data_IF_100043126162
#
_entry.id   IF_100043126162
#
_cell.length_a   1.000
_cell.length_b   1.000
_cell.length_c   1.000
_cell.angle_alpha   90.00
_cell.angle_beta   90.00
_cell.angle_gamma   90.00
#
_symmetry.space_group_name_H-M   'P 1'
#
loop_
_entity.id
_entity.type
_entity.pdbx_description
1 polymer ?
#
# COMPACT_ATOMS: atom_id res chain seq x y z
N UNK A 1 -14.54 24.03 -0.91
CA UNK A 1 -15.13 24.92 0.45
C UNK A 1 -13.50 24.57 1.32
N UNK A 2 -12.67 25.29 1.55
CA UNK A 2 -11.68 25.33 2.35
C UNK A 2 -11.87 25.21 3.85
N UNK A 3 -11.99 23.88 4.39
CA UNK A 3 -11.38 23.73 5.85
C UNK A 3 -10.21 23.08 5.89
N UNK A 4 -9.40 24.26 5.51
CA UNK A 4 -7.85 24.29 6.27
C UNK A 4 -8.12 23.84 8.18
N UNK A 5 -8.57 22.66 8.82
CA UNK A 5 -8.72 22.81 10.31
C UNK A 5 -6.78 22.96 10.56
N UNK A 6 -6.90 24.41 11.21
CA UNK A 6 -5.48 25.37 11.19
C UNK A 6 -5.73 24.21 12.63
N UNK A 7 -4.14 23.11 12.26
CA UNK A 7 -3.56 22.41 13.74
C UNK A 7 -2.78 23.34 14.22
N UNK A 8 -3.44 24.70 15.36
CA UNK A 8 -2.57 25.42 15.79
C UNK A 8 -1.62 25.06 16.59
N UNK A 9 -1.30 23.52 17.02
CA UNK A 9 -0.56 22.82 18.13
C UNK A 9 0.67 22.71 17.56
N UNK A 10 1.00 22.81 16.38
CA UNK A 10 2.32 22.47 15.66
C UNK A 10 2.49 20.77 15.67
N UNK A 11 1.66 20.50 16.49
CA UNK A 11 1.98 18.82 16.90
C UNK A 11 2.30 17.99 15.55
N UNK A 12 3.13 16.85 15.22
CA UNK A 12 3.35 16.03 14.21
C UNK A 12 2.43 14.64 14.38
N UNK A 13 1.95 13.72 13.25
CA UNK A 13 1.62 12.62 13.79
C UNK A 13 1.58 11.59 14.91
N UNK A 14 3.27 11.76 15.68
CA UNK A 14 3.50 10.85 16.35
C UNK A 14 3.01 11.10 17.66
N UNK A 15 2.96 12.68 17.88
CA UNK A 15 2.54 13.03 19.39
C UNK A 15 0.71 13.40 19.12
N UNK A 16 0.56 13.96 18.01
CA UNK A 16 -1.14 13.53 17.97
C UNK A 16 -1.59 12.15 17.95
N UNK A 17 -1.48 10.97 17.58
CA UNK A 17 -1.54 9.95 18.03
C UNK A 17 -1.56 9.04 19.06
N UNK A 18 -0.29 9.56 20.21
CA UNK A 18 -0.48 9.45 20.97
C UNK A 18 -1.49 10.02 22.80
N UNK A 19 -1.90 11.36 22.11
CA UNK A 19 -2.20 12.64 22.57
C UNK A 19 -3.78 12.12 22.22
N UNK A 20 -4.56 11.42 21.44
CA UNK A 20 -5.67 10.98 21.12
C UNK A 20 -5.70 9.28 21.66
N UNK A 21 -4.61 8.49 22.23
CA UNK A 21 -4.76 7.46 22.56
C UNK A 21 -4.98 6.63 21.84
N UNK A 22 -4.54 6.45 20.69
CA UNK A 22 -4.49 6.28 19.09
C UNK A 22 -3.42 4.65 19.64
N UNK A 23 -2.09 4.97 19.49
CA UNK A 23 -0.89 4.34 19.83
C UNK A 23 -0.17 4.30 20.70
N UNK A 24 0.17 3.19 21.40
CA UNK A 24 1.20 2.65 22.15
C UNK A 24 2.72 2.93 21.80
N UNK A 25 3.32 3.68 21.57
CA UNK A 25 4.61 2.93 21.29
C UNK A 25 5.88 2.63 22.20
N UNK A 26 5.72 2.75 23.60
CA UNK A 26 6.30 2.48 24.48
C UNK A 26 6.57 0.89 25.03
N UNK A 27 5.04 0.60 24.81
CA UNK A 27 4.81 -0.85 24.86
C UNK A 27 5.10 -1.86 23.82
N UNK A 28 4.58 -1.13 22.60
CA UNK A 28 5.35 -1.42 21.51
C UNK A 28 6.75 -1.99 21.14
N UNK A 29 7.77 -0.66 21.09
CA UNK A 29 9.21 -0.99 21.42
C UNK A 29 9.33 -1.91 22.59
N UNK A 30 8.81 -2.04 23.61
CA UNK A 30 9.19 -2.87 24.99
C UNK A 30 8.86 -4.45 23.82
N UNK A 31 8.17 -4.83 23.11
CA UNK A 31 7.94 -6.12 23.06
C UNK A 31 8.41 -6.17 21.86
N UNK A 32 8.51 -5.71 20.83
CA UNK A 32 8.65 -6.34 19.39
C UNK A 32 10.49 -5.45 19.12
N UNK A 33 10.68 -4.72 19.54
CA UNK A 33 12.49 -3.69 20.15
C UNK A 33 11.82 -2.32 18.91
N UNK A 34 12.72 -1.95 18.01
CA UNK A 34 12.55 -0.42 17.60
C UNK A 34 11.67 -0.52 16.46
N UNK A 35 10.52 0.63 16.25
CA UNK A 35 9.65 0.50 15.37
C UNK A 35 8.08 -0.38 15.51
N UNK A 36 8.06 -0.80 16.96
CA UNK A 36 7.52 -1.16 17.61
C UNK A 36 6.23 -0.49 17.20
N UNK A 37 4.36 -1.10 17.77
CA UNK A 37 3.95 0.26 18.29
C UNK A 37 2.71 -0.85 18.81
N UNK A 38 1.75 -0.65 19.52
CA UNK A 38 0.55 -0.79 19.19
C UNK A 38 -0.49 -0.16 19.31
N UNK A 39 -1.34 -0.45 17.83
CA UNK A 39 -2.50 0.50 17.68
C UNK A 39 -3.79 0.38 18.78
N UNK A 40 -4.26 1.45 19.60
CA UNK A 40 -5.10 1.09 20.76
C UNK A 40 -6.57 1.93 20.51
N UNK A 41 -7.64 1.04 21.00
CA UNK A 41 -8.75 1.76 20.86
C UNK A 41 -9.57 2.28 19.39
N UNK A 42 -9.49 4.23 19.40
CA UNK A 42 -10.17 4.43 18.13
C UNK A 42 -8.79 4.08 16.70
N UNK A 43 -7.63 4.27 17.58
CA UNK A 43 -6.74 3.94 16.02
C UNK A 43 -6.61 2.04 15.71
N UNK A 44 -7.03 1.39 16.29
CA UNK A 44 -7.48 -0.16 15.91
C UNK A 44 -8.61 -0.01 14.63
N UNK A 45 -9.68 0.63 15.12
CA UNK A 45 -11.24 1.12 14.28
C UNK A 45 -10.66 1.97 13.53
N UNK A 46 -9.74 3.02 13.66
CA UNK A 46 -9.55 4.10 12.20
C UNK A 46 -9.00 2.67 11.11
N UNK A 47 -8.14 1.78 11.54
CA UNK A 47 -7.00 1.18 11.16
C UNK A 47 -7.98 -0.20 10.03
N UNK A 48 -8.48 -0.63 10.65
CA UNK A 48 -9.94 -1.48 10.30
C UNK A 48 -10.79 -0.99 9.29
N UNK A 49 -11.49 0.43 9.46
CA UNK A 49 -12.37 1.44 8.97
C UNK A 49 -11.30 1.89 7.02
N UNK A 50 -10.49 1.80 7.41
CA UNK A 50 -9.43 2.31 6.16
C UNK A 50 -9.03 0.96 5.16
N UNK A 51 -9.37 -0.21 5.67
CA UNK A 51 -9.22 -1.50 5.27
C UNK A 51 -10.77 -1.72 4.56
N UNK A 52 -11.77 -1.39 5.50
CA UNK A 52 -13.03 -2.03 4.70
C UNK A 52 -13.38 -1.11 3.53
N UNK A 53 -13.16 0.53 3.99
CA UNK A 53 -13.58 1.59 3.14
C UNK A 53 -12.69 0.98 1.77
N UNK A 54 -11.52 0.98 2.13
CA UNK A 54 -10.75 0.81 1.11
C UNK A 54 -10.90 -0.47 -0.11
N UNK A 55 -11.67 -1.57 0.64
CA UNK A 55 -12.00 -2.25 -0.07
C UNK A 55 -13.42 -2.51 -0.90
N UNK A 56 -14.10 -1.71 -0.27
CA UNK A 56 -15.78 -1.01 -0.66
C UNK A 56 -15.25 -0.33 -2.11
N UNK A 57 -14.79 0.72 -1.66
CA UNK A 57 -14.08 1.69 -2.52
C UNK A 57 -13.70 0.65 -4.03
N UNK A 58 -13.03 -0.20 -3.95
CA UNK A 58 -12.49 -0.94 -5.01
C UNK A 58 -13.31 -2.09 -5.95
N UNK A 59 -14.40 -2.64 -4.58
CA UNK A 59 -15.21 -3.18 -5.60
C UNK A 59 -16.55 -2.86 -6.28
N UNK A 60 -17.00 -1.19 -5.66
CA UNK A 60 -17.57 -0.31 -6.70
C UNK A 60 -16.74 -0.33 -8.03
N UNK A 61 -15.71 -0.55 -8.08
CA UNK A 61 -14.60 -0.67 -9.35
C UNK A 61 -14.39 -2.23 -10.19
N UNK A 62 -15.24 -2.53 -10.09
CA UNK A 62 -15.16 -4.15 -10.36
C UNK A 62 -13.57 -5.00 -10.15
N UNK A 63 -13.03 -4.64 -9.24
CA UNK A 63 -12.12 -5.66 -8.40
C UNK A 63 -12.40 -6.60 -7.77
N UNK A 64 -11.51 -8.15 -7.94
CA UNK A 64 -11.88 -8.87 -6.98
C UNK A 64 -11.43 -8.76 -5.47
N UNK A 65 -11.61 -8.68 -4.42
CA UNK A 65 -11.28 -9.17 -3.45
C UNK A 65 -10.16 -10.08 -3.38
N UNK A 66 -8.98 -10.15 -2.76
CA UNK A 66 -8.05 -11.29 -2.21
C UNK A 66 -7.24 -10.83 -0.91
N UNK A 67 -7.73 -11.98 -0.08
CA UNK A 67 -7.08 -11.80 0.90
C UNK A 67 -5.64 -12.74 1.00
N UNK A 68 -4.64 -12.39 0.80
CA UNK A 68 -3.47 -13.30 0.27
C UNK A 68 -2.60 -13.99 1.82
N UNK A 69 -2.17 -15.06 1.22
CA UNK A 69 -1.10 -15.64 2.38
C UNK A 69 -0.02 -14.41 2.47
N UNK A 70 0.34 -14.62 4.01
CA UNK A 70 1.32 -13.63 4.64
C UNK A 70 3.06 -14.31 4.17
N UNK A 71 3.05 -15.42 3.50
CA UNK A 71 4.15 -16.05 3.95
C UNK A 71 4.34 -16.44 1.72
N UNK A 72 5.64 -16.86 1.41
CA UNK A 72 5.63 -17.05 0.21
C UNK A 72 7.38 -17.95 0.05
N UNK A 73 6.59 -19.30 -0.89
CA UNK A 73 8.35 -19.72 -1.03
C UNK A 73 9.27 -19.57 -1.26
N UNK A 74 10.56 -20.06 -1.17
CA UNK A 74 11.37 -18.70 -1.45
C UNK A 74 11.78 -19.05 -3.03
N UNK A 75 11.99 -20.04 -3.76
CA UNK A 75 11.28 -20.03 -4.99
C UNK A 75 10.82 -19.52 -5.29
N UNK A 76 9.83 -19.24 -5.29
CA UNK A 76 8.80 -18.74 -6.22
C UNK A 76 8.80 -16.93 -6.03
N UNK A 77 9.40 -16.57 -4.46
CA UNK A 77 9.24 -15.25 -4.07
C UNK A 77 10.43 -14.71 -5.09
N UNK A 78 11.35 -15.78 -5.48
CA UNK A 78 13.03 -15.11 -6.09
C UNK A 78 12.49 -14.68 -8.01
N UNK A 79 11.42 -15.00 -8.22
CA UNK A 79 10.73 -14.62 -9.48
C UNK A 79 10.06 -13.56 -9.62
N UNK A 80 9.69 -12.98 -8.26
CA UNK A 80 8.90 -12.02 -8.39
C UNK A 80 9.36 -10.75 -7.60
N UNK A 81 11.24 -10.44 -6.71
CA UNK A 81 11.43 -10.07 -5.98
C UNK A 81 12.69 -9.72 -6.83
N UNK A 82 13.72 -8.55 -6.72
CA UNK A 82 15.35 -8.41 -6.98
C UNK A 82 15.99 -9.25 -5.93
N UNK A 83 17.02 -9.40 -6.13
CA UNK A 83 17.68 -10.09 -5.23
C UNK A 83 18.14 -9.12 -4.46
N UNK A 84 18.40 -8.00 -4.55
CA UNK A 84 18.86 -7.12 -3.44
C UNK A 84 17.33 -6.60 -2.33
N UNK A 85 16.35 -6.36 -3.21
CA UNK A 85 15.07 -6.59 -1.86
C UNK A 85 14.82 -7.65 -1.41
N UNK A 86 15.17 -9.03 -1.52
CA UNK A 86 15.03 -9.83 -0.99
C UNK A 86 16.12 -10.25 0.28
N UNK A 87 17.66 -9.70 0.22
CA UNK A 87 18.18 -9.19 1.43
C UNK A 87 17.71 -8.61 2.19
N UNK A 88 17.67 -7.19 1.73
CA UNK A 88 17.44 -6.30 2.55
C UNK A 88 16.18 -5.98 3.17
N UNK A 89 14.42 -6.43 2.50
CA UNK A 89 13.50 -6.26 3.08
C UNK A 89 13.24 -7.03 3.15
N UNK A 90 13.27 -8.54 3.22
CA UNK A 90 12.62 -9.65 3.90
C UNK A 90 12.69 -10.39 4.83
N UNK A 91 11.63 -10.65 5.48
CA UNK A 91 11.84 -11.70 6.69
C UNK A 91 11.76 -13.06 6.34
N UNK A 92 12.48 -14.15 7.04
CA UNK A 92 12.71 -15.34 6.56
C UNK A 92 11.71 -15.86 7.87
N UNK A 93 10.85 -16.72 7.42
CA UNK A 93 10.02 -17.81 8.74
C UNK A 93 10.99 -18.72 9.83
N UNK A 94 12.22 -18.91 9.23
CA UNK A 94 13.50 -19.80 10.13
C UNK A 94 14.38 -20.49 9.05
N UNK A 95 15.64 -20.51 10.10
CA UNK A 95 17.19 -20.67 9.32
C UNK A 95 16.49 -22.29 8.69
N UNK A 96 16.01 -22.99 8.93
CA UNK A 96 15.27 -24.33 7.62
C UNK A 96 14.13 -24.35 7.26
N UNK A 97 13.27 -23.05 7.09
CA UNK A 97 11.99 -22.65 6.44
C UNK A 97 12.30 -22.03 4.93
N UNK A 98 11.89 -22.68 3.79
CA UNK A 98 12.36 -22.26 2.68
C UNK A 98 11.23 -20.85 2.30
N UNK A 99 10.81 -20.19 3.53
CA UNK A 99 9.43 -19.02 3.47
C UNK A 99 10.28 -17.71 3.86
N UNK A 100 9.47 -16.95 3.27
CA UNK A 100 9.52 -15.60 3.75
C UNK A 100 8.25 -14.92 3.99
N UNK A 101 8.32 -13.92 4.79
CA UNK A 101 7.20 -13.30 4.69
C UNK A 101 7.00 -11.96 3.64
N UNK A 102 5.77 -11.66 3.43
CA UNK A 102 5.59 -10.86 2.22
C UNK A 102 6.17 -9.32 2.36
N UNK A 103 6.39 -8.33 1.95
CA UNK A 103 6.45 -7.29 2.03
C UNK A 103 5.28 -5.93 1.16
N UNK A 104 4.72 -7.12 0.65
CA UNK A 104 3.10 -6.31 -0.50
C UNK A 104 2.45 -7.90 -0.60
N UNK A 105 1.02 -7.49 -0.69
CA UNK A 105 0.45 -8.30 -1.19
C UNK A 105 0.47 -8.62 -2.99
N UNK A 106 1.09 -7.64 -3.67
CA UNK A 106 1.62 -7.60 -4.77
C UNK A 106 2.56 -8.67 -5.22
N UNK A 107 3.10 -9.43 -4.18
CA UNK A 107 4.20 -10.62 -4.39
C UNK A 107 2.92 -12.04 -4.73
N UNK A 108 2.49 -11.84 -3.90
CA UNK A 108 1.35 -13.17 -4.02
C UNK A 108 0.51 -13.71 -4.76
N UNK A 109 0.14 -12.16 -5.23
CA UNK A 109 -0.72 -11.70 -6.37
C UNK A 109 -0.31 -12.17 -7.94
N UNK A 110 1.17 -11.70 -8.30
CA UNK A 110 2.02 -12.12 -9.07
C UNK A 110 2.20 -13.38 -9.26
N UNK A 111 2.07 -14.30 -8.41
CA UNK A 111 2.21 -15.56 -7.86
C UNK A 111 1.50 -16.32 -8.08
N UNK A 112 -0.01 -15.84 -7.73
CA UNK A 112 -1.30 -16.80 -8.06
C UNK A 112 -1.56 -17.56 -9.10
N UNK A 113 -0.74 -16.73 -10.54
CA UNK A 113 -0.63 -17.13 -12.12
C UNK A 113 0.57 -17.64 -12.28
N UNK A 114 1.45 -18.04 -11.11
CA UNK A 114 2.69 -18.93 -11.91
C UNK A 114 2.38 -19.75 -12.95
N UNK A 115 3.61 -19.60 -14.09
CA UNK A 115 2.79 -20.66 -15.08
C UNK A 115 1.63 -21.11 -15.33
N UNK A 116 0.67 -19.77 -15.20
CA UNK A 116 -0.74 -19.94 -16.09
C UNK A 116 -0.59 -19.10 -17.67
N UNK A 117 -1.30 -20.66 -18.36
CA UNK A 117 -1.58 -19.39 -19.90
C UNK A 117 -3.25 -18.90 -19.80
N UNK A 118 -3.39 -17.55 -19.79
CA UNK A 118 -4.46 -16.86 -19.57
C UNK A 118 -5.31 -16.79 -20.92
N UNK A 119 -6.47 -17.22 -21.51
CA UNK A 119 -7.25 -16.65 -22.26
C UNK A 119 -7.29 -15.57 -22.60
N UNK A 120 -6.88 -14.96 -23.93
CA UNK A 120 -7.42 -14.02 -24.04
C UNK A 120 -8.54 -12.87 -23.57
N UNK A 121 -9.46 -13.48 -23.52
CA UNK A 121 -10.85 -12.66 -23.54
C UNK A 121 -11.24 -12.73 -21.79
N UNK A 122 -10.63 -13.43 -21.06
CA UNK A 122 -9.86 -13.13 -19.71
C UNK A 122 -9.61 -11.75 -19.11
N UNK A 123 -9.20 -11.22 -19.95
CA UNK A 123 -8.23 -9.85 -19.42
C UNK A 123 -9.06 -8.97 -19.65
N UNK A 124 -8.77 -7.49 -19.08
CA UNK A 124 -7.91 -7.70 -18.13
C UNK A 124 -8.72 -8.15 -16.66
N UNK A 125 -7.35 -8.92 -16.04
CA UNK A 125 -8.05 -9.46 -14.67
C UNK A 125 -7.79 -8.63 -13.81
N UNK A 126 -8.31 -7.83 -12.68
CA UNK A 126 -8.78 -7.31 -11.88
C UNK A 126 -8.54 -7.55 -10.27
N UNK A 127 -7.53 -7.19 -9.44
CA UNK A 127 -7.68 -7.69 -8.13
C UNK A 127 -7.35 -6.03 -7.13
N UNK A 128 -7.60 -6.62 -5.94
CA UNK A 128 -7.56 -5.70 -4.90
C UNK A 128 -7.08 -6.76 -3.70
N UNK A 129 -5.90 -6.62 -3.62
CA UNK A 129 -4.69 -7.16 -2.33
C UNK A 129 -5.31 -6.87 -1.02
N UNK A 130 -5.36 -7.47 -0.01
CA UNK A 130 -5.41 -7.09 1.31
C UNK A 130 -4.64 -7.83 2.55
N UNK A 131 -3.68 -7.16 2.85
CA UNK A 131 -2.62 -7.90 3.78
C UNK A 131 -1.65 -7.36 4.83
N UNK A 132 -1.53 -7.85 5.64
CA UNK A 132 0.01 -7.21 6.18
C UNK A 132 1.34 -7.36 5.54
N UNK A 133 1.86 -6.54 5.64
CA UNK A 133 3.13 -6.49 4.80
C UNK A 133 4.39 -6.50 6.01
N UNK A 134 5.32 -7.17 5.70
CA UNK A 134 6.54 -7.18 6.34
C UNK A 134 7.74 -6.27 5.64
N UNK A 135 8.38 -5.34 6.32
CA UNK A 135 9.99 -4.86 6.15
C UNK A 135 10.56 -5.06 6.85
N UNK A 136 11.89 -5.34 6.78
CA UNK A 136 13.20 -5.23 7.63
C UNK A 136 13.58 -4.02 7.70
N UNK A 137 13.72 -2.86 7.05
CA UNK A 137 14.01 -1.61 6.72
C UNK A 137 15.56 -1.10 7.09
N UNK A 138 16.23 -2.34 6.63
CA UNK A 138 18.05 -2.27 7.13
C UNK A 138 18.32 -0.98 6.23
N UNK A 139 17.89 -0.75 5.43
CA UNK A 139 18.93 0.53 5.29
C UNK A 139 18.19 2.16 5.07
N UNK A 140 17.38 1.95 6.38
CA UNK A 140 16.87 3.80 6.96
C UNK A 140 17.14 3.84 8.35
N UNK A 141 18.40 3.59 8.68
CA UNK A 141 18.96 4.05 9.87
C UNK A 141 19.20 5.53 10.00
N UNK A 142 17.76 6.01 11.21
CA UNK A 142 17.74 7.51 11.01
C UNK A 142 16.76 8.32 10.44
N UNK A 143 16.49 7.77 9.38
CA UNK A 143 15.12 8.64 8.19
C UNK A 143 13.74 8.18 8.72
N UNK A 144 12.86 9.32 8.98
CA UNK A 144 11.21 8.92 9.15
C UNK A 144 11.36 7.80 10.44
N UNK A 145 12.03 7.68 11.09
CA UNK A 145 11.30 6.68 12.45
C UNK A 145 10.70 6.34 13.35
N UNK A 146 10.12 7.87 13.43
CA UNK A 146 9.61 8.28 14.56
C UNK A 146 7.72 8.08 13.64
N UNK A 147 7.01 7.37 14.97
CA UNK A 147 5.73 7.31 14.86
C UNK A 147 5.18 5.94 13.98
N UNK A 148 4.11 5.25 13.35
CA UNK A 148 3.62 4.57 12.93
C UNK A 148 4.55 5.00 10.99
N UNK A 149 4.72 5.80 10.93
CA UNK A 149 4.60 6.27 9.24
C UNK A 149 5.79 5.09 8.34
N UNK A 150 7.00 4.80 9.41
CA UNK A 150 7.87 3.57 8.56
C UNK A 150 8.05 2.53 9.94
N UNK A 151 7.75 1.51 9.26
CA UNK A 151 7.31 0.63 10.46
C UNK A 151 7.61 -0.82 9.87
N UNK A 152 8.10 -1.99 10.87
CA UNK A 152 8.32 -3.21 10.04
C UNK A 152 6.87 -3.77 9.81
N UNK A 153 5.71 -3.62 10.85
CA UNK A 153 4.43 -4.62 9.95
C UNK A 153 3.42 -3.11 10.00
N UNK A 154 2.45 -3.32 8.66
CA UNK A 154 1.55 -2.25 8.26
C UNK A 154 0.24 -3.07 7.61
N UNK A 155 -0.97 -2.28 7.65
CA UNK A 155 -1.60 -3.09 6.18
C UNK A 155 -1.78 -2.37 5.29
N UNK A 156 -2.15 -3.07 4.33
CA UNK A 156 -2.27 -2.95 2.87
C UNK A 156 -3.19 -2.43 2.11
N UNK A 157 -3.78 -1.71 0.90
CA UNK A 157 -4.92 -2.43 0.16
C UNK A 157 -3.82 -2.12 -1.52
N UNK A 158 -4.01 -2.77 -1.80
CA UNK A 158 -3.06 -3.15 -2.97
C UNK A 158 -3.88 -3.61 -4.48
N UNK A 159 -4.12 -2.68 -5.76
CA UNK A 159 -4.32 -2.85 -6.41
C UNK A 159 -3.60 -3.07 -7.71
N UNK A 160 -4.03 -4.53 -8.33
CA UNK A 160 -3.45 -4.99 -8.98
C UNK A 160 -4.21 -5.50 -10.61
N UNK A 161 -3.41 -5.23 -12.00
CA UNK A 161 -4.44 -5.45 -13.23
C UNK A 161 -2.79 -6.49 -13.35
N UNK A 162 -3.46 -7.66 -14.21
CA UNK A 162 -3.08 -8.48 -15.52
C UNK A 162 -4.22 -7.80 -16.82
N UNK A 163 -3.08 -7.53 -17.68
CA UNK A 163 -3.63 -6.63 -18.77
C UNK A 163 -3.13 -7.37 -20.32
N UNK A 164 -3.86 -6.98 -20.79
CA UNK A 164 -2.94 -7.71 -22.53
C UNK A 164 -1.85 -6.85 -22.81
N UNK A 165 -0.84 -7.14 -23.65
CA UNK A 165 0.58 -6.30 -24.39
C UNK A 165 -0.40 -5.54 -25.55
N UNK A 166 -1.34 -6.17 -26.38
CA UNK A 166 -1.34 -5.22 -27.35
C UNK A 166 -2.38 -3.81 -27.03
N UNK A 167 -2.05 -3.06 -27.98
CA UNK A 167 -2.88 -1.69 -28.24
C UNK A 167 -2.28 -0.55 -27.23
N UNK A 168 -1.22 -1.05 -26.32
CA UNK A 168 -0.80 -0.37 -25.31
C UNK A 168 -1.79 0.07 -23.92
N UNK A 169 -2.83 -1.16 -23.71
CA UNK A 169 -3.60 -1.20 -22.93
C UNK A 169 -3.08 -1.32 -21.40
N UNK A 170 -2.27 -1.82 -21.21
CA UNK A 170 -1.16 -1.81 -19.78
C UNK A 170 -1.13 -0.29 -19.50
N UNK A 171 -1.24 1.04 -20.63
CA UNK A 171 -0.86 2.17 -20.16
C UNK A 171 -1.88 3.07 -19.75
N UNK A 172 -3.67 2.64 -20.64
CA UNK A 172 -4.65 2.99 -19.87
C UNK A 172 -5.24 2.70 -18.56
N UNK A 173 -4.59 1.09 -18.12
CA UNK A 173 -4.85 0.39 -16.62
C UNK A 173 -3.93 1.47 -15.95
N UNK A 174 -2.73 1.56 -16.76
CA UNK A 174 -2.07 2.59 -15.45
C UNK A 174 -2.31 3.93 -15.27
N UNK A 175 -3.20 4.37 -16.08
CA UNK A 175 -3.80 5.77 -15.79
C UNK A 175 -5.13 5.71 -14.19
N UNK A 176 -5.82 4.59 -14.89
CA UNK A 176 -7.17 3.75 -14.36
C UNK A 176 -6.80 3.11 -12.80
N UNK A 177 -5.45 3.16 -13.04
CA UNK A 177 -4.63 2.37 -11.24
C UNK A 177 -4.21 3.86 -10.73
N UNK A 178 -3.95 4.91 -11.05
CA UNK A 178 -3.46 5.77 -10.51
C UNK A 178 -4.86 6.83 -10.41
N UNK A 179 -5.74 7.23 -11.16
CA UNK A 179 -6.66 7.52 -10.56
C UNK A 179 -7.59 7.21 -9.61
N UNK A 180 -7.70 5.65 -9.62
CA UNK A 180 -8.48 5.18 -8.28
C UNK A 180 -7.97 5.39 -7.12
N UNK A 181 -6.36 5.58 -6.93
CA UNK A 181 -5.80 5.81 -6.24
C UNK A 181 -5.62 7.57 -5.97
N UNK A 182 -5.99 8.60 -6.39
CA UNK A 182 -6.18 9.72 -6.74
C UNK A 182 -7.68 9.80 -5.75
N UNK A 183 -8.76 9.55 -6.51
CA UNK A 183 -9.75 9.32 -6.14
C UNK A 183 -10.21 9.27 -4.82
N UNK A 184 -9.31 8.20 -4.34
CA UNK A 184 -9.29 7.42 -2.41
C UNK A 184 -8.89 8.48 -2.06
N UNK A 185 -8.10 9.09 -2.21
CA UNK A 185 -7.34 10.44 -1.26
C UNK A 185 -8.35 11.87 -1.83
N UNK A 186 -8.53 11.79 -2.80
CA UNK A 186 -10.10 13.12 -2.53
C UNK A 186 -10.87 12.80 -2.18
N UNK A 187 -11.67 11.45 -1.83
CA UNK A 187 -12.44 11.06 -1.30
C UNK A 187 -12.55 11.29 0.72
N UNK A 188 -10.80 11.22 0.89
CA UNK A 188 -10.43 11.68 2.52
C UNK A 188 -10.43 12.75 2.13
N UNK A 189 -10.39 13.61 1.03
CA UNK A 189 -9.97 14.78 1.40
C UNK A 189 -8.23 15.89 1.86
N UNK A 190 -7.30 14.81 1.38
CA UNK A 190 -6.19 14.24 1.51
C UNK A 190 -5.72 15.34 0.48
N UNK A 191 -5.06 16.47 0.65
CA UNK A 191 -4.13 17.35 -0.42
C UNK A 191 -3.01 16.30 -0.97
N UNK A 192 -2.83 16.68 -1.82
CA UNK A 192 -1.74 15.27 -2.22
C UNK A 192 -0.96 16.24 -3.66
N UNK A 193 0.25 15.65 -4.17
CA UNK A 193 1.10 16.05 -5.37
C UNK A 193 1.14 14.31 -6.01
N UNK A 194 1.48 14.66 -7.58
CA UNK A 194 1.56 13.25 -7.92
C UNK A 194 3.31 13.72 -8.51
N UNK A 195 4.24 12.45 -8.48
CA UNK A 195 5.48 12.76 -8.89
C UNK A 195 5.41 11.44 -9.72
N UNK A 196 5.79 11.72 -11.13
CA UNK A 196 7.00 10.67 -11.83
C UNK A 196 7.88 10.47 -11.38
N UNK A 197 8.41 9.18 -11.61
CA UNK A 197 9.75 8.91 -11.09
C UNK A 197 10.73 9.18 -11.67
N UNK A 198 11.84 9.62 -11.85
CA UNK A 198 12.75 9.71 -13.04
C UNK A 198 13.68 8.34 -13.07
N UNK A 199 14.13 7.92 -14.06
CA UNK A 199 14.79 6.86 -14.08
C UNK A 199 15.85 6.40 -13.44
N UNK A 200 16.68 7.03 -12.76
CA UNK A 200 17.71 6.32 -11.89
C UNK A 200 17.00 6.27 -10.47
N UNK A 201 15.72 7.00 -10.02
CA UNK A 201 15.01 5.67 -9.33
C UNK A 201 14.20 5.21 -9.35
N UNK A 202 14.11 4.66 -10.58
CA UNK A 202 13.18 3.42 -10.70
C UNK A 202 13.80 2.00 -10.34
N UNK A 203 12.75 1.43 -9.63
CA UNK A 203 13.31 0.00 -9.47
C UNK A 203 13.52 -0.95 -10.58
N UNK A 204 14.29 -2.14 -10.93
CA UNK A 204 14.51 -3.03 -12.49
C UNK A 204 13.04 -3.12 -12.63
N UNK A 205 12.32 -3.32 -11.57
CA UNK A 205 10.56 -4.26 -12.26
C UNK A 205 9.85 -3.09 -13.01
N UNK A 206 9.79 -1.83 -12.56
CA UNK A 206 8.75 -0.40 -13.60
C UNK A 206 9.57 -0.09 -14.45
N UNK A 207 8.62 -0.18 -15.50
CA UNK A 207 9.13 0.92 -16.70
C UNK A 207 8.54 2.27 -16.51
N UNK A 208 7.65 2.34 -15.54
CA UNK A 208 6.93 3.80 -15.43
C UNK A 208 6.69 3.65 -13.90
N UNK A 209 6.56 4.67 -12.61
CA UNK A 209 6.54 4.85 -11.73
C UNK A 209 5.55 6.53 -11.03
N UNK A 210 4.65 6.59 -10.92
CA UNK A 210 4.15 7.61 -9.88
C UNK A 210 3.76 7.50 -9.09
N UNK A 211 4.27 8.11 -7.85
CA UNK A 211 4.30 7.97 -6.54
C UNK A 211 2.75 9.61 -6.30
N UNK A 212 1.94 9.16 -5.49
CA UNK A 212 1.52 9.94 -4.52
C UNK A 212 1.61 10.50 -3.75
N UNK A 213 2.24 11.74 -2.68
CA UNK A 213 2.76 12.22 -1.97
C UNK A 213 1.69 12.86 -1.33
N UNK A 214 1.09 12.71 -0.41
CA UNK A 214 -0.02 13.63 0.91
C UNK A 214 1.05 14.53 1.20
N UNK A 215 0.03 15.64 1.58
CA UNK A 215 0.70 16.83 2.42
C UNK A 215 0.33 16.43 3.53
N UNK A 216 1.72 16.75 4.97
CA UNK A 216 1.86 16.47 6.01
C UNK A 216 1.76 18.20 6.57
N UNK A 217 1.07 18.88 7.37
CA UNK A 217 1.16 20.19 7.28
C UNK A 217 2.29 20.46 8.60
N UNK A 218 2.40 19.80 9.68
CA UNK A 218 3.05 20.01 10.81
C UNK A 218 4.32 19.94 10.43
N UNK A 219 4.81 18.97 9.44
CA UNK A 219 6.07 18.80 8.91
C UNK A 219 6.55 19.51 7.28
N UNK A 220 5.37 19.99 7.22
CA UNK A 220 5.39 20.79 5.93
C UNK A 220 6.05 20.53 4.88
N UNK A 221 6.06 19.69 4.84
CA UNK A 221 6.22 18.39 3.04
C UNK A 221 5.20 17.40 2.87
N UNK A 222 5.62 17.12 1.25
CA UNK A 222 4.41 16.14 0.87
C UNK A 222 5.68 14.44 0.93
N UNK A 223 4.59 13.97 1.56
CA UNK A 223 5.43 12.05 2.05
C UNK A 223 4.56 10.88 0.88
N UNK A 224 5.55 10.08 0.62
CA UNK A 224 4.89 8.94 -0.12
C UNK A 224 3.38 8.59 0.67
N UNK A 225 2.13 8.54 0.01
CA UNK A 225 1.04 7.82 0.55
C UNK A 225 0.98 6.25 -0.42
N UNK A 226 1.26 6.42 -1.65
CA UNK A 226 0.93 5.48 -2.95
C UNK A 226 2.15 5.48 -3.52
N UNK A 227 2.15 4.70 -4.31
CA UNK A 227 3.43 4.24 -6.08
C UNK A 227 2.67 3.34 -6.68
N UNK A 228 2.33 3.89 -7.83
CA UNK A 228 1.63 3.16 -8.72
C UNK A 228 2.63 2.78 -10.12
N UNK A 229 2.59 1.66 -9.79
CA UNK A 229 3.73 1.21 -11.24
C UNK A 229 3.14 0.38 -12.27
N UNK A 230 3.98 0.59 -14.06
CA UNK A 230 3.30 -0.37 -15.00
C UNK A 230 4.59 -1.38 -14.82
N UNK A 231 4.34 -2.77 -14.77
CA UNK A 231 5.82 -3.60 -14.76
C UNK A 231 6.11 -4.24 -16.20
N UNK A 232 5.34 -4.00 -17.16
CA UNK A 232 5.15 -4.61 -18.69
C UNK A 232 4.83 -6.17 -18.44
N UNK A 233 6.28 -7.04 -18.89
CA UNK A 233 6.21 -8.59 -19.20
C UNK A 233 7.26 -8.65 -18.26
N UNK A 234 7.74 -7.90 -17.36
CA UNK A 234 9.03 -8.07 -16.44
C UNK A 234 8.35 -9.00 -15.45
N UNK A 235 7.67 -8.77 -14.64
CA UNK A 235 7.61 -10.03 -13.80
C UNK A 235 6.56 -11.24 -14.14
N UNK A 236 5.98 -11.51 -15.48
CA UNK A 236 5.53 -12.15 -16.03
C UNK A 236 6.44 -13.24 -16.65
N UNK A 237 7.56 -12.56 -17.36
CA UNK A 237 8.25 -13.30 -17.75
C UNK A 237 9.03 -14.23 -17.06
N UNK A 238 9.42 -13.83 -15.93
CA UNK A 238 9.95 -14.33 -14.69
C UNK A 238 9.24 -16.15 -13.97
N UNK A 239 7.41 -15.75 -13.68
CA UNK A 239 6.40 -16.32 -13.97
C UNK A 239 5.81 -17.31 -14.19
N UNK A 240 6.60 -16.91 -16.05
CA UNK A 240 5.98 -17.54 -17.01
C UNK A 240 4.71 -17.20 -17.03
N UNK A 241 3.71 -16.20 -16.73
CA UNK A 241 2.23 -16.05 -17.49
C UNK A 241 1.95 -15.89 -18.37
N UNK A 242 1.77 -16.23 -19.35
CA UNK A 242 1.19 -16.41 -20.52
C UNK A 242 -0.07 -15.90 -20.99
N UNK A 243 -0.08 -15.75 -22.12
CA UNK A 243 -1.41 -15.60 -22.87
C UNK A 243 -1.68 -16.32 -24.75
N UNK A 244 -2.59 -16.46 -24.77
CA UNK A 244 -3.12 -17.49 -26.17
C UNK A 244 -4.27 -16.59 -26.32
N UNK A 245 -4.36 -16.96 -27.60
CA UNK A 245 -6.15 -16.66 -28.44
C UNK A 245 -6.38 -17.80 -29.05
N UNK A 246 -5.88 -18.64 -29.24
CA UNK A 246 -6.01 -20.13 -30.03
C UNK A 246 -4.88 -21.00 -29.60
N UNK A 247 -5.56 -22.27 -29.17
CA UNK A 247 -4.49 -23.43 -28.25
C UNK A 247 -2.78 -23.59 -29.33
N UNK A 248 -2.92 -23.38 -30.62
CA UNK A 248 -1.97 -23.52 -31.62
C UNK A 248 -0.93 -22.24 -32.15
N UNK A 249 -1.05 -21.46 -30.98
CA UNK A 249 0.32 -20.39 -31.12
C UNK A 249 1.31 -20.81 -30.46
N UNK A 250 2.25 -21.09 -31.49
CA UNK A 250 3.96 -21.62 -30.99
C UNK A 250 4.58 -20.38 -30.20
N UNK A 251 4.61 -19.07 -30.19
CA UNK A 251 5.34 -18.04 -29.56
C UNK A 251 4.52 -17.62 -28.32
N UNK A 252 5.35 -17.75 -27.52
CA UNK A 252 4.70 -17.19 -26.31
C UNK A 252 4.80 -15.90 -25.98
N UNK A 253 3.67 -15.84 -25.24
CA UNK A 253 3.33 -14.33 -25.28
C UNK A 253 3.12 -13.46 -23.76
N UNK A 254 3.87 -12.84 -23.09
CA UNK A 254 4.00 -12.61 -21.79
C UNK A 254 2.79 -11.31 -21.59
N UNK A 255 1.98 -11.20 -20.63
CA UNK A 255 0.94 -10.43 -19.68
C UNK A 255 1.64 -9.04 -19.26
N UNK A 256 1.04 -7.87 -19.60
CA UNK A 256 1.66 -7.10 -19.15
C UNK A 256 0.62 -7.01 -17.40
N UNK A 257 1.63 -7.00 -16.39
CA UNK A 257 1.45 -6.35 -14.88
C UNK A 257 1.15 -5.02 -14.58
N UNK A 258 0.34 -4.80 -13.56
CA UNK A 258 0.74 -3.65 -12.93
C UNK A 258 0.09 -3.82 -11.43
N UNK A 259 0.46 -2.80 -11.02
CA UNK A 259 0.24 -2.31 -9.35
C UNK A 259 0.05 -1.38 -8.66
N UNK A 260 -0.54 -0.77 -7.99
CA UNK A 260 -0.46 0.27 -7.30
C UNK A 260 -1.06 0.36 -5.82
N UNK A 261 -0.16 0.97 -4.94
CA UNK A 261 -1.05 0.88 -3.83
C UNK A 261 -2.61 1.67 -3.62
N UNK A 262 -3.54 1.31 -3.08
CA UNK A 262 -4.65 2.52 -2.67
C UNK A 262 -4.42 3.01 -1.43
N UNK A 263 -4.21 2.35 -0.38
CA UNK A 263 -3.70 3.10 1.12
C UNK A 263 -3.10 1.86 1.51
N UNK A 264 -2.38 2.46 1.82
CA UNK A 264 -1.17 1.82 3.49
C UNK A 264 -1.60 2.60 4.57
N UNK A 265 -2.31 1.58 5.29
CA UNK A 265 -3.13 2.35 6.72
C UNK A 265 -2.41 3.45 7.46
N UNK A 266 -1.36 2.88 8.28
CA UNK A 266 -0.30 3.40 9.22
C UNK A 266 0.29 4.91 8.39
N UNK A 267 0.79 4.88 6.97
CA UNK A 267 0.59 5.96 6.47
C UNK A 267 -0.38 7.00 6.62
N UNK A 268 -1.55 6.57 5.85
CA UNK A 268 -2.83 7.43 5.64
C UNK A 268 -3.34 7.39 6.96
N UNK A 269 -3.49 6.64 8.27
CA UNK A 269 -3.48 7.28 9.44
C UNK A 269 -2.65 8.85 10.02
N UNK A 270 -1.20 8.55 9.61
CA UNK A 270 -0.74 9.53 9.87
C UNK A 270 -0.88 11.05 9.05
N UNK A 271 -1.47 10.81 8.29
CA UNK A 271 -1.68 12.14 6.96
C UNK A 271 -2.79 12.31 7.75
N UNK A 272 -4.05 11.08 7.83
CA UNK A 272 -5.57 12.48 8.38
C UNK A 272 -5.30 12.91 9.79
N UNK A 273 -4.04 12.52 10.72
CA UNK A 273 -3.79 12.85 12.11
C UNK A 273 -3.36 13.89 11.80
N UNK A 274 -2.54 14.45 10.84
CA UNK A 274 -1.85 16.07 11.00
C UNK A 274 -3.30 16.53 10.03
N UNK A 275 -3.91 15.93 9.13
CA UNK A 275 -5.03 17.01 8.34
C UNK A 275 -6.39 17.36 8.93
N UNK A 276 -6.67 16.62 9.86
CA UNK A 276 -8.10 16.40 10.64
C UNK A 276 -7.51 16.97 12.46
N UNK A 277 -6.66 17.09 13.14
CA UNK A 277 -6.77 17.21 13.68
C UNK A 277 -6.78 19.09 14.03
N UNK A 278 -8.05 18.92 15.51
CA UNK A 278 -7.69 20.44 15.92
C UNK A 278 -7.13 20.00 17.78
N UNK A 279 -7.71 21.33 17.99
CA UNK A 279 -7.29 21.95 19.47
C UNK A 279 -8.19 20.90 20.40
N UNK A 280 -9.43 20.23 20.13
CA UNK A 280 -9.68 19.40 20.72
C UNK A 280 -9.95 17.82 20.42
N UNK A 281 -9.37 17.21 19.59
CA UNK A 281 -9.10 16.30 19.11
C UNK A 281 -9.03 15.87 17.57
N UNK A 282 -9.40 14.81 16.90
CA UNK A 282 -9.51 14.12 15.53
C UNK A 282 -10.75 14.29 14.81
N UNK A 283 -11.17 14.92 13.78
CA UNK A 283 -12.39 14.70 13.21
C UNK A 283 -12.26 13.79 12.13
N UNK A 284 -12.87 12.69 12.29
CA UNK A 284 -13.06 11.78 10.98
C UNK A 284 -13.37 11.71 9.71
N UNK A 285 -12.66 11.40 8.74
CA UNK A 285 -12.73 12.11 7.43
C UNK A 285 -14.66 11.60 7.51
N UNK A 286 -15.52 12.17 7.00
CA UNK A 286 -16.96 11.84 6.05
C UNK A 286 -16.95 10.49 5.66
N UNK A 287 -16.13 10.29 4.88
CA UNK A 287 -16.11 8.47 4.17
C UNK A 287 -15.98 7.21 5.28
N UNK A 288 -15.44 7.93 6.72
CA UNK A 288 -14.88 6.45 7.44
C UNK A 288 -15.82 6.48 8.39
N UNK A 289 -16.74 7.25 8.49
CA UNK A 289 -17.68 7.23 10.07
C UNK A 289 -18.33 6.23 9.79
N UNK A 290 -19.11 5.45 8.82
CA UNK A 290 -19.69 4.72 9.02
C UNK A 290 -18.90 3.33 9.48
N UNK A 291 -17.67 3.20 8.85
CA UNK A 291 -16.96 2.15 8.87
C UNK A 291 -15.98 2.16 10.23
N UNK A 292 -16.39 3.14 11.24
CA UNK A 292 -15.19 3.34 12.59
C UNK A 292 -16.31 3.79 13.56
N UNK A 293 -17.34 4.07 13.25
CA UNK A 293 -18.34 4.18 14.34
C UNK A 293 -18.18 5.36 14.92
N UNK A 294 -17.66 6.27 14.68
CA UNK A 294 -17.91 7.79 15.05
C UNK A 294 -17.30 8.53 14.44
N UNK A 295 -17.72 9.75 14.66
CA UNK A 295 -17.12 11.49 13.87
C UNK A 295 -16.02 11.96 14.40
N UNK A 296 -15.43 11.91 15.58
CA UNK A 296 -14.80 12.88 16.46
C UNK A 296 -13.80 12.15 17.57
N UNK A 297 -12.52 12.05 17.67
CA UNK A 297 -11.63 11.32 18.45
C UNK A 297 -11.48 12.47 19.73
N UNK A 298 -11.52 12.54 21.00
CA UNK A 298 -11.16 13.83 21.76
C UNK A 298 -9.46 13.76 21.61
N UNK A 299 -8.90 14.54 22.68
CA UNK A 299 -7.55 14.18 22.98
C UNK A 299 -8.23 13.54 24.56
N UNK A 300 -7.40 12.84 24.89
CA UNK A 300 -7.28 12.76 26.78
C UNK A 300 -7.02 13.90 27.49
N UNK A 301 -8.02 14.25 28.24
CA UNK A 301 -7.43 14.79 29.05
C UNK A 301 -6.55 14.43 30.04
N UNK A 302 -5.57 14.96 30.90
CA UNK A 302 -4.51 14.24 31.26
C UNK A 302 -5.16 14.16 33.02
#
# INVERSE_FOLDING_TARGET
MNFLVKNNQNLNHVELLKNLKMVDYKRGIKVSGNRGYYLIGPGVLLNLGLIQYGLDFMLKKNFICLQTPFYMNEKILKCCVQLKDFIEQLYSMGKNDNKFLIATSEQTICAFHQKEKIHYENLPMKYVGVSTCFRKESGSHGKDTNGIFRVHQFEKIEQFIISNYKNYDSWKFYEILLNNSKEFYNSLEIPYLCLNIPPFDLNKTASRKTDILGWFPSSSKYQELVSCSNCLEYQSENLNIETYKNDNSFKKVYLHLLNSTLCATTRTICCIAENYSDFHGLIVPAVLRDYVGFSFIPYSNN
#
